data_IF_055402639458
#
_entry.id   IF_055402639458
#
_cell.length_a   1.000
_cell.length_b   1.000
_cell.length_c   1.000
_cell.angle_alpha   90.00
_cell.angle_beta   90.00
_cell.angle_gamma   90.00
#
_symmetry.space_group_name_H-M   'P 1'
#
loop_
_entity.id
_entity.type
_entity.pdbx_description
1 polymer ?
#
# COMPACT_ATOMS: atom_id res chain seq x y z
N UNK A 1 -0.76 -50.42 -22.84
CA UNK A 1 -0.93 -49.17 -22.40
C UNK A 1 -2.74 -48.76 -23.06
N UNK A 2 -3.63 -49.12 -21.66
CA UNK A 2 -4.69 -48.75 -22.18
C UNK A 2 -4.87 -47.76 -21.82
N UNK A 3 -5.28 -46.55 -22.18
CA UNK A 3 -5.84 -45.38 -22.72
C UNK A 3 -7.30 -45.60 -22.02
N UNK A 4 -7.12 -44.94 -20.57
CA UNK A 4 -8.51 -45.11 -20.17
C UNK A 4 -9.60 -43.50 -20.50
N UNK A 5 -9.94 -43.35 -21.00
CA UNK A 5 -10.88 -41.94 -21.87
C UNK A 5 -11.37 -41.25 -20.66
N UNK A 6 -11.51 -42.03 -19.37
CA UNK A 6 -12.88 -41.09 -18.69
C UNK A 6 -12.25 -40.81 -17.52
N UNK A 7 -10.46 -40.78 -17.32
CA UNK A 7 -9.62 -39.67 -16.11
C UNK A 7 -9.07 -38.98 -16.32
N UNK A 8 -9.37 -39.08 -17.98
CA UNK A 8 -8.83 -37.22 -18.05
C UNK A 8 -10.26 -35.91 -18.11
N UNK A 9 -11.43 -36.73 -18.06
CA UNK A 9 -13.12 -36.13 -18.27
C UNK A 9 -13.45 -35.45 -16.89
N UNK A 10 -12.49 -36.93 -15.55
CA UNK A 10 -12.71 -36.57 -14.81
C UNK A 10 -11.86 -35.95 -14.03
N UNK A 11 -10.56 -35.60 -14.67
CA UNK A 11 -9.70 -34.31 -13.93
C UNK A 11 -10.06 -33.21 -14.53
N UNK A 12 -10.67 -32.89 -15.84
CA UNK A 12 -10.70 -31.85 -16.34
C UNK A 12 -12.24 -31.20 -15.41
N UNK A 13 -13.24 -32.14 -15.03
CA UNK A 13 -14.34 -31.38 -14.19
C UNK A 13 -14.09 -31.05 -12.84
N UNK A 14 -12.64 -32.03 -12.36
CA UNK A 14 -12.04 -31.57 -11.04
C UNK A 14 -11.23 -30.46 -10.91
N UNK A 15 -10.87 -29.79 -12.29
CA UNK A 15 -10.01 -28.98 -12.26
C UNK A 15 -11.09 -27.88 -12.37
N UNK A 16 -12.24 -27.92 -13.38
CA UNK A 16 -13.16 -26.97 -13.72
C UNK A 16 -13.90 -26.59 -11.76
N UNK A 17 -14.38 -27.47 -10.94
CA UNK A 17 -15.20 -27.77 -9.65
C UNK A 17 -14.01 -26.58 -9.23
N UNK A 18 -12.75 -27.04 -9.30
CA UNK A 18 -11.79 -26.19 -8.17
C UNK A 18 -11.38 -24.39 -8.93
N UNK A 19 -11.49 -24.19 -10.15
CA UNK A 19 -11.63 -23.48 -10.47
C UNK A 19 -12.52 -22.46 -10.37
N UNK A 20 -13.85 -23.02 -10.30
CA UNK A 20 -14.96 -22.51 -10.10
C UNK A 20 -15.23 -22.49 -8.18
N UNK A 21 -14.43 -22.88 -7.43
CA UNK A 21 -14.89 -23.20 -6.23
C UNK A 21 -13.62 -21.73 -5.41
N UNK A 22 -12.48 -21.71 -6.59
CA UNK A 22 -11.49 -21.31 -6.58
C UNK A 22 -11.86 -19.27 -6.94
N UNK A 23 -12.65 -19.47 -7.76
CA UNK A 23 -13.49 -17.77 -8.12
C UNK A 23 -14.49 -17.60 -6.87
N UNK A 24 -15.26 -18.52 -6.46
CA UNK A 24 -16.41 -18.64 -5.60
C UNK A 24 -15.61 -18.22 -4.08
N UNK A 25 -14.51 -18.40 -4.08
CA UNK A 25 -13.52 -18.10 -2.63
C UNK A 25 -12.10 -17.32 -2.81
N UNK A 26 -12.25 -16.76 -4.56
CA UNK A 26 -11.70 -16.02 -4.50
C UNK A 26 -11.75 -15.04 -3.50
N UNK A 27 -12.01 -15.00 -2.02
CA UNK A 27 -11.73 -13.74 -1.44
C UNK A 27 -12.45 -12.72 -1.65
N UNK A 28 -14.18 -12.55 -1.22
CA UNK A 28 -14.99 -11.84 -0.98
C UNK A 28 -15.00 -11.43 1.07
N UNK A 29 -13.73 -11.22 1.38
CA UNK A 29 -13.73 -11.07 2.96
C UNK A 29 -15.44 -10.44 3.57
N UNK A 30 -16.20 -11.60 4.07
CA UNK A 30 -17.41 -11.14 4.73
C UNK A 30 -17.28 -10.40 6.03
N UNK A 31 -17.90 -9.57 6.56
CA UNK A 31 -18.90 -8.79 7.77
C UNK A 31 -18.90 -10.56 9.02
N UNK A 32 -17.08 -9.97 9.74
CA UNK A 32 -16.67 -10.64 10.81
C UNK A 32 -15.32 -10.72 10.55
N UNK A 33 -14.93 -11.44 9.38
CA UNK A 33 -13.94 -12.30 8.95
C UNK A 33 -12.26 -11.18 9.59
N UNK A 34 -11.43 -11.49 10.33
CA UNK A 34 -10.33 -10.72 10.66
C UNK A 34 -9.34 -10.83 9.80
N UNK A 35 -9.10 -9.78 9.31
CA UNK A 35 -7.52 -10.29 8.16
C UNK A 35 -6.25 -9.26 9.05
N UNK A 36 -5.36 -10.27 8.84
CA UNK A 36 -4.08 -9.44 9.45
C UNK A 36 -3.74 -8.19 7.54
N UNK A 37 -3.31 -7.36 8.28
CA UNK A 37 -2.93 -6.39 6.86
C UNK A 37 -1.52 -5.86 7.44
N UNK A 38 -0.64 -6.96 8.25
CA UNK A 38 0.95 -7.04 7.91
C UNK A 38 1.62 -7.86 7.40
N UNK A 39 1.21 -8.76 6.42
CA UNK A 39 1.72 -9.65 5.92
C UNK A 39 2.39 -10.57 7.02
N UNK A 40 1.31 -11.58 7.25
CA UNK A 40 1.44 -12.39 8.45
C UNK A 40 2.26 -12.05 9.78
N UNK A 41 2.42 -10.99 9.78
CA UNK A 41 3.11 -10.35 11.38
C UNK A 41 2.46 -10.61 12.77
N UNK A 42 1.10 -10.59 12.24
CA UNK A 42 -0.26 -10.01 13.28
C UNK A 42 -0.55 -8.78 14.01
N UNK A 43 0.58 -7.33 13.33
CA UNK A 43 0.83 -6.14 13.67
C UNK A 43 -0.21 -5.47 13.18
N UNK A 44 -1.23 -5.61 12.45
CA UNK A 44 -2.22 -5.07 11.84
C UNK A 44 -3.46 -5.98 11.60
N UNK A 45 -4.13 -6.03 12.03
CA UNK A 45 -5.58 -6.67 12.08
C UNK A 45 -6.98 -6.00 11.60
N UNK A 46 -7.44 -6.29 10.55
CA UNK A 46 -8.84 -5.58 10.31
C UNK A 46 -9.94 -6.53 10.13
N UNK A 47 -10.74 -6.26 10.92
CA UNK A 47 -12.29 -6.77 11.24
C UNK A 47 -13.20 -6.32 10.44
N UNK A 48 -14.08 -6.63 9.22
CA UNK A 48 -15.17 -5.94 8.71
C UNK A 48 -16.54 -5.86 9.82
N UNK A 49 -17.17 -4.63 9.83
CA UNK A 49 -18.28 -4.55 10.82
C UNK A 49 -19.85 -4.83 10.00
N UNK A 50 -19.13 -4.08 8.63
CA UNK A 50 -20.12 -3.37 7.55
C UNK A 50 -19.82 -3.41 6.51
N UNK A 51 -19.55 -4.22 5.40
CA UNK A 51 -19.06 -4.40 4.27
C UNK A 51 -19.42 -2.80 3.17
N UNK A 52 -18.84 -2.45 2.68
CA UNK A 52 -18.69 -0.97 1.53
C UNK A 52 -19.29 -1.56 0.32
N UNK A 53 -19.01 -0.85 -0.64
CA UNK A 53 -19.92 -0.99 -2.23
C UNK A 53 -18.48 -1.44 -2.71
N UNK A 54 -17.68 -2.34 -3.21
CA UNK A 54 -16.68 -3.02 -3.69
C UNK A 54 -15.59 -1.92 -4.41
N UNK A 55 -16.15 -0.63 -4.13
CA UNK A 55 -15.17 0.62 -4.45
C UNK A 55 -13.85 0.81 -3.61
N UNK A 56 -13.10 0.80 -3.97
CA UNK A 56 -11.75 1.31 -3.21
C UNK A 56 -11.44 2.20 -3.21
N UNK A 57 -10.47 2.46 -2.58
CA UNK A 57 -9.73 4.21 -2.13
C UNK A 57 -8.75 4.24 -2.91
N UNK A 58 -9.05 5.09 -4.14
CA UNK A 58 -7.58 5.66 -5.21
C UNK A 58 -6.46 6.29 -4.45
N UNK A 59 -5.44 5.73 -5.05
CA UNK A 59 -3.70 6.04 -4.05
C UNK A 59 -3.96 7.99 -4.62
N UNK A 60 -3.78 8.91 -3.46
CA UNK A 60 -3.32 10.07 -3.69
C UNK A 60 -4.83 11.08 -3.25
N UNK A 61 -5.50 10.18 -2.31
CA UNK A 61 -6.65 10.86 -2.26
C UNK A 61 -7.08 11.63 -0.97
N UNK A 62 -7.74 12.41 -0.68
CA UNK A 62 -8.44 13.18 0.53
C UNK A 62 -9.55 12.11 0.94
N UNK A 63 -9.17 11.23 1.78
CA UNK A 63 -10.81 10.29 2.81
C UNK A 63 -11.69 11.12 3.73
N UNK A 64 -12.40 10.74 3.68
CA UNK A 64 -13.48 10.86 5.24
C UNK A 64 -13.79 9.84 5.86
N UNK A 65 -13.36 9.77 6.96
CA UNK A 65 -14.26 9.38 7.96
C UNK A 65 -14.08 9.69 9.40
N UNK A 66 -15.33 8.60 9.62
CA UNK A 66 -15.66 8.54 11.02
C UNK A 66 -15.52 7.59 11.89
N UNK A 67 -14.62 7.99 13.14
CA UNK A 67 -14.13 6.47 13.81
C UNK A 67 -14.28 7.09 15.52
N UNK A 68 -14.02 5.81 16.20
CA UNK A 68 -13.80 6.04 17.47
C UNK A 68 -12.80 5.44 18.14
N UNK A 69 -11.75 5.80 18.66
CA UNK A 69 -10.36 5.26 18.80
C UNK A 69 -10.37 4.86 20.76
N UNK A 70 -10.60 3.61 20.24
CA UNK A 70 -10.39 3.04 21.97
C UNK A 70 -9.38 1.59 22.52
N UNK A 71 -9.07 1.98 23.40
CA UNK A 71 -7.93 0.66 24.90
C UNK A 71 -8.88 -0.40 24.32
N UNK A 72 -7.48 -1.08 24.77
CA UNK A 72 -8.21 -2.95 24.88
C UNK A 72 -9.07 -3.08 25.96
N UNK A 73 -9.24 -2.51 27.15
CA UNK A 73 -10.36 -2.10 27.99
C UNK A 73 -11.36 -1.87 27.51
N UNK A 74 -11.56 -1.03 26.11
CA UNK A 74 -13.13 -0.25 25.45
C UNK A 74 -13.05 0.83 25.82
N UNK A 75 -12.08 1.69 26.85
CA UNK A 75 -12.38 2.74 27.36
C UNK A 75 -12.09 3.46 25.62
N UNK A 76 -13.11 4.84 25.46
CA UNK A 76 -12.89 5.93 24.29
C UNK A 76 -12.01 7.01 24.68
N UNK A 77 -10.53 6.41 23.99
CA UNK A 77 -9.79 8.14 24.14
C UNK A 77 -9.96 9.15 23.10
N UNK A 78 -10.84 8.81 21.97
CA UNK A 78 -10.64 9.80 20.77
C UNK A 78 -11.28 9.05 20.13
N UNK A 79 -12.68 10.60 19.37
CA UNK A 79 -13.63 10.20 18.65
C UNK A 79 -13.99 11.54 17.31
N UNK A 80 -13.96 10.94 16.23
CA UNK A 80 -14.62 12.21 15.46
C UNK A 80 -15.76 12.66 16.07
N UNK A 81 -16.84 12.25 15.93
CA UNK A 81 -18.08 12.97 16.79
C UNK A 81 -17.69 14.10 17.85
N UNK A 82 -17.13 14.08 18.66
CA UNK A 82 -16.54 15.42 19.43
C UNK A 82 -15.91 16.46 18.52
N UNK A 83 -15.23 16.18 17.35
CA UNK A 83 -15.30 17.47 16.70
C UNK A 83 -16.36 17.78 15.96
N UNK A 84 -17.60 17.12 16.07
CA UNK A 84 -18.77 17.45 15.38
C UNK A 84 -18.53 17.04 13.09
N UNK A 85 -17.87 16.74 12.96
CA UNK A 85 -17.45 16.46 11.47
C UNK A 85 -16.28 15.53 11.60
N UNK A 86 -16.70 14.60 9.84
CA UNK A 86 -15.76 13.91 9.80
C UNK A 86 -14.36 14.59 9.60
N UNK A 87 -13.81 13.25 10.10
CA UNK A 87 -11.79 13.61 10.01
C UNK A 87 -11.46 13.23 8.58
N UNK A 88 -10.65 14.60 8.44
CA UNK A 88 -9.87 13.89 7.20
C UNK A 88 -8.53 14.35 6.55
N UNK A 89 -7.84 13.38 5.66
CA UNK A 89 -6.24 13.14 5.89
C UNK A 89 -6.10 12.92 4.25
N UNK A 90 -4.79 12.83 3.91
CA UNK A 90 -4.62 12.53 2.46
C UNK A 90 -3.79 10.78 2.90
N UNK A 91 -4.29 10.21 1.86
CA UNK A 91 -3.89 8.60 2.01
C UNK A 91 -2.45 8.34 1.22
N UNK A 92 -1.90 7.31 2.31
CA UNK A 92 -0.42 7.40 1.86
C UNK A 92 0.75 8.22 2.06
N UNK A 93 0.31 9.20 2.94
CA UNK A 93 1.24 10.42 2.86
C UNK A 93 1.73 10.27 4.35
N UNK A 94 1.65 9.05 5.04
CA UNK A 94 1.65 9.28 6.50
C UNK A 94 1.61 10.71 7.50
N UNK A 95 0.54 10.85 7.40
CA UNK A 95 -0.55 12.43 7.86
C UNK A 95 -0.84 11.89 9.47
N UNK A 96 -1.11 10.64 9.23
CA UNK A 96 -1.69 9.63 10.23
C UNK A 96 -0.91 8.10 10.77
N UNK A 97 -1.05 7.43 11.84
CA UNK A 97 -0.35 6.48 12.61
C UNK A 97 -0.47 5.60 11.24
N UNK A 98 0.77 5.08 10.78
CA UNK A 98 0.84 3.77 9.94
C UNK A 98 -0.15 2.38 9.50
N UNK A 99 -1.42 2.45 10.79
CA UNK A 99 -2.20 1.39 10.98
C UNK A 99 -2.80 1.77 10.43
N UNK A 100 -3.19 3.33 10.19
CA UNK A 100 -4.43 4.05 9.49
C UNK A 100 -4.01 3.72 8.03
N UNK A 101 -2.89 4.43 7.52
CA UNK A 101 -3.01 4.80 5.97
C UNK A 101 -2.71 3.13 5.21
N UNK A 102 -2.60 2.28 6.14
CA UNK A 102 -2.71 0.80 5.54
C UNK A 102 -3.89 0.54 6.04
N UNK A 103 -4.96 0.09 6.65
CA UNK A 103 -5.90 0.33 6.91
C UNK A 103 -7.21 0.65 6.13
N UNK A 104 -7.09 2.07 6.22
CA UNK A 104 -8.03 2.86 5.19
C UNK A 104 -7.60 2.61 3.78
N UNK A 105 -6.72 2.19 3.28
CA UNK A 105 -6.44 1.98 2.05
C UNK A 105 -6.91 0.51 1.36
N UNK A 106 -7.43 -0.47 2.62
CA UNK A 106 -7.83 -1.55 2.21
C UNK A 106 -9.54 -1.64 2.21
N UNK A 107 -9.98 -0.19 2.71
CA UNK A 107 -11.13 -0.47 2.66
C UNK A 107 -11.81 0.05 1.81
N UNK A 108 -13.48 -0.01 1.43
CA UNK A 108 -14.31 0.04 0.35
C UNK A 108 -15.19 1.01 0.95
N UNK A 109 -15.81 1.84 -0.13
CA UNK A 109 -16.79 3.16 0.52
C UNK A 109 -18.05 2.53 0.78
N UNK A 110 -18.08 3.55 2.11
CA UNK A 110 -19.30 3.05 3.15
C UNK A 110 -18.56 1.84 3.97
N UNK A 111 -17.82 1.16 3.92
CA UNK A 111 -17.36 0.06 4.58
C UNK A 111 -16.99 0.60 6.09
N UNK A 112 -17.44 -0.10 7.47
CA UNK A 112 -16.94 0.45 8.62
C UNK A 112 -16.40 -0.81 8.99
N UNK A 113 -15.38 -0.98 9.69
CA UNK A 113 -14.24 -1.87 10.06
C UNK A 113 -13.92 -1.66 11.53
N UNK A 114 -13.06 -2.67 12.22
CA UNK A 114 -12.32 -2.98 13.50
C UNK A 114 -11.15 -2.86 13.00
N UNK A 115 -10.11 -1.44 13.50
CA UNK A 115 -8.62 -1.96 13.05
C UNK A 115 -7.69 -2.07 14.51
N UNK A 116 -7.25 -3.49 14.61
CA UNK A 116 -6.48 -3.52 15.63
C UNK A 116 -4.81 -3.15 15.45
N UNK A 117 -4.56 -2.46 16.16
CA UNK A 117 -3.06 -1.60 15.94
C UNK A 117 -2.24 -1.86 16.56
N UNK A 118 -1.58 -3.00 16.43
CA UNK A 118 -0.06 -2.73 17.56
C UNK A 118 0.66 -1.36 17.62
N UNK A 119 1.99 -1.12 18.84
CA UNK A 119 2.32 0.09 18.94
C UNK A 119 3.20 0.48 17.75
N UNK A 120 3.82 -0.90 16.81
CA UNK A 120 4.35 -0.15 15.76
C UNK A 120 3.49 0.43 14.93
N UNK A 121 2.41 0.23 14.38
CA UNK A 121 1.42 0.34 14.24
C UNK A 121 0.30 1.83 14.74
N UNK A 122 0.91 2.24 15.34
CA UNK A 122 -0.11 3.49 16.38
C UNK A 122 1.29 4.37 16.98
N UNK A 123 1.28 4.37 18.21
CA UNK A 123 1.95 5.38 18.54
C UNK A 123 3.38 5.19 19.32
N UNK A 124 4.22 3.94 19.14
CA UNK A 124 5.18 3.24 19.47
C UNK A 124 5.49 3.63 20.81
N UNK A 125 6.78 3.49 20.73
CA UNK A 125 7.38 3.37 22.48
C UNK A 125 6.96 4.88 23.23
N UNK A 126 6.83 6.11 22.54
CA UNK A 126 6.69 7.26 23.18
C UNK A 126 5.11 7.50 23.55
N UNK A 127 4.28 6.77 22.68
CA UNK A 127 2.62 7.00 23.16
C UNK A 127 2.32 8.43 22.62
N UNK A 128 1.50 9.02 23.15
CA UNK A 128 0.93 10.37 22.64
C UNK A 128 0.64 11.50 24.54
N UNK A 129 0.99 12.27 24.23
CA UNK A 129 0.38 13.78 24.83
C UNK A 129 0.25 13.08 26.65
N UNK A 130 0.36 12.20 27.03
CA UNK A 130 0.01 11.54 28.09
C UNK A 130 -1.39 10.96 28.14
N UNK A 131 -2.31 11.08 26.97
CA UNK A 131 -3.08 10.27 26.98
C UNK A 131 -3.10 9.28 26.36
N UNK A 132 -2.34 8.46 25.43
CA UNK A 132 -2.31 7.03 25.21
C UNK A 132 -0.52 6.58 25.74
N UNK A 133 -0.32 5.88 26.85
CA UNK A 133 0.88 5.50 27.20
C UNK A 133 1.77 4.95 26.03
N UNK A 134 3.20 4.70 26.51
CA UNK A 134 3.76 4.41 25.72
C UNK A 134 3.65 2.43 25.45
N UNK A 135 3.80 2.05 24.00
CA UNK A 135 3.81 0.44 23.88
C UNK A 135 2.13 -0.23 24.24
N UNK A 136 1.37 0.96 23.20
CA UNK A 136 -0.02 0.44 23.73
C UNK A 136 -0.76 0.22 22.55
N UNK A 137 -1.46 -1.41 22.19
CA UNK A 137 -1.89 -1.81 21.96
C UNK A 137 -3.21 -0.71 21.08
N UNK A 138 -3.68 -0.20 20.07
CA UNK A 138 -5.19 0.68 20.22
C UNK A 138 -5.79 -0.18 19.23
N UNK A 139 -7.42 0.34 19.35
CA UNK A 139 -8.81 -0.19 18.54
C UNK A 139 -9.45 0.77 18.04
N UNK A 140 -9.54 0.94 16.61
CA UNK A 140 -10.84 1.70 16.30
C UNK A 140 -11.32 1.14 14.58
N UNK A 141 -12.37 1.90 15.95
CA UNK A 141 -13.59 1.32 14.61
C UNK A 141 -13.91 2.89 13.82
N UNK A 142 -13.28 2.71 12.07
CA UNK A 142 -13.51 3.39 11.56
C UNK A 142 -14.51 3.28 10.09
N UNK A 143 -15.43 4.03 10.23
CA UNK A 143 -15.88 4.21 8.83
C UNK A 143 -15.94 4.97 8.10
N UNK A 144 -15.50 4.44 6.46
CA UNK A 144 -15.01 5.55 5.39
C UNK A 144 -16.24 5.87 4.64
N UNK A 145 -16.31 6.85 4.72
CA UNK A 145 -17.75 7.94 4.20
C UNK A 145 -17.68 8.23 2.78
N UNK A 146 -15.96 8.40 2.55
CA UNK A 146 -15.97 8.71 1.20
C UNK A 146 -14.39 9.38 0.83
N UNK A 147 -13.90 9.71 -0.14
CA UNK A 147 -12.65 10.48 -0.52
C UNK A 147 -13.09 11.47 -1.63
N UNK A 148 -12.03 12.56 -2.03
CA UNK A 148 -11.81 13.25 -2.98
C UNK A 148 -10.18 12.97 -3.53
N UNK A 149 -10.32 12.49 -4.79
CA UNK A 149 -9.00 12.49 -5.72
C UNK A 149 -8.80 13.73 -5.64
N UNK A 150 -7.55 13.64 -5.72
CA UNK A 150 -6.21 14.96 -6.16
C UNK A 150 -5.97 14.50 -7.38
N UNK A 151 -5.41 16.45 -7.66
CA UNK A 151 -5.41 15.96 -9.57
C UNK A 151 -3.65 15.21 -9.15
N UNK A 152 -3.05 14.68 -10.05
CA UNK A 152 -1.84 13.92 -9.84
C UNK A 152 -1.28 15.20 -9.70
N UNK A 153 0.02 15.14 -8.81
CA UNK A 153 0.89 15.87 -8.34
C UNK A 153 1.72 16.17 -9.74
N UNK A 154 2.01 17.50 -9.88
CA UNK A 154 2.78 17.82 -11.40
C UNK A 154 4.32 17.23 -11.06
N UNK A 155 4.70 16.00 -12.17
CA UNK A 155 5.92 15.43 -11.75
C UNK A 155 6.79 16.63 -12.49
N UNK A 156 8.06 16.69 -11.39
CA UNK A 156 9.29 17.71 -11.64
C UNK A 156 10.18 17.00 -12.45
N UNK A 157 10.25 16.86 -13.73
CA UNK A 157 10.69 16.51 -14.95
C UNK A 157 12.25 17.01 -14.64
N UNK A 158 12.43 18.09 -14.24
CA UNK A 158 13.91 18.27 -13.68
C UNK A 158 14.68 17.72 -13.07
N UNK A 159 14.13 16.85 -11.77
CA UNK A 159 15.09 15.32 -11.20
C UNK A 159 15.40 14.81 -12.21
N UNK A 160 14.00 13.76 -12.88
CA UNK A 160 14.47 13.14 -14.10
C UNK A 160 15.63 13.23 -15.42
N UNK A 161 15.58 14.61 -15.36
CA UNK A 161 16.23 14.95 -16.41
C UNK A 161 17.59 15.06 -15.85
N UNK A 162 17.77 15.46 -14.72
CA UNK A 162 18.85 14.99 -14.02
C UNK A 162 20.07 13.69 -13.92
N UNK A 163 18.80 13.04 -13.74
CA UNK A 163 18.93 11.17 -13.20
C UNK A 163 19.22 10.84 -14.96
N UNK A 164 18.31 11.44 -15.59
CA UNK A 164 19.01 10.30 -17.40
C UNK A 164 20.34 11.17 -17.45
N UNK A 165 20.49 11.99 -17.24
CA UNK A 165 22.03 12.74 -17.50
C UNK A 165 23.36 11.99 -16.92
N UNK A 166 22.34 12.18 -15.45
CA UNK A 166 23.63 11.03 -14.84
C UNK A 166 23.82 9.85 -15.26
N UNK A 167 22.97 9.23 -15.33
CA UNK A 167 22.69 7.31 -16.27
C UNK A 167 23.69 7.85 -17.68
N UNK A 168 23.18 8.70 -18.44
CA UNK A 168 23.71 9.14 -19.41
C UNK A 168 25.29 9.04 -19.40
N UNK A 169 26.18 10.02 -19.05
CA UNK A 169 27.57 9.91 -17.93
C UNK A 169 27.74 8.99 -18.17
N UNK A 170 27.07 8.24 -17.18
CA UNK A 170 27.67 7.28 -16.16
C UNK A 170 27.76 5.93 -18.19
N UNK A 171 26.88 5.65 -18.55
CA UNK A 171 26.60 4.58 -19.94
C UNK A 171 27.74 5.26 -20.64
N UNK A 172 28.08 6.93 -20.70
CA UNK A 172 29.24 7.33 -21.69
C UNK A 172 30.54 6.56 -21.65
N UNK A 173 30.75 7.04 -20.16
CA UNK A 173 32.04 6.47 -19.29
C UNK A 173 32.19 4.91 -19.05
N UNK A 174 31.62 3.97 -19.33
CA UNK A 174 31.45 3.03 -19.17
C UNK A 174 31.78 2.00 -20.27
N UNK A 175 30.83 2.47 -21.13
CA UNK A 175 30.89 1.79 -22.80
C UNK A 175 32.06 3.32 -23.21
N UNK A 176 32.49 3.99 -22.59
CA UNK A 176 33.77 4.54 -23.30
C UNK A 176 34.94 2.97 -24.04
N UNK A 177 35.45 2.95 -25.23
CA UNK A 177 36.19 2.28 -25.55
C UNK A 177 37.60 3.06 -25.43
N UNK A 178 38.33 2.14 -24.58
CA UNK A 178 39.69 2.62 -24.10
C UNK A 178 40.92 2.57 -25.13
N UNK A 179 40.39 2.74 -26.67
CA UNK A 179 40.80 1.90 -27.88
C UNK A 179 41.10 3.10 -28.65
N UNK A 180 40.82 4.32 -28.54
CA UNK A 180 41.01 5.22 -29.76
C UNK A 180 41.86 6.59 -29.65
N UNK A 181 42.02 7.05 -28.48
CA UNK A 181 42.86 8.05 -27.89
C UNK A 181 44.47 8.32 -28.39
N UNK A 182 45.11 7.22 -28.75
CA UNK A 182 46.24 7.22 -29.24
C UNK A 182 46.94 7.04 -30.58
N UNK A 183 45.63 7.28 -31.60
CA UNK A 183 45.91 7.19 -32.75
C UNK A 183 45.47 8.64 -33.86
N UNK A 184 45.09 9.64 -32.66
CA UNK A 184 44.98 10.96 -33.61
C UNK A 184 45.72 11.96 -33.27
N UNK A 185 47.07 12.00 -32.47
CA UNK A 185 48.01 12.83 -31.60
C UNK A 185 49.20 12.67 -32.96
N UNK A 186 49.78 11.69 -33.22
CA UNK A 186 50.78 11.32 -33.94
C UNK A 186 51.08 11.46 -35.25
N UNK A 187 49.88 12.03 -36.17
CA UNK A 187 50.41 12.36 -37.58
C UNK A 187 50.03 13.97 -38.38
N UNK A 188 51.45 14.77 -37.18
CA UNK A 188 51.01 16.17 -37.71
C UNK A 188 52.59 17.11 -37.90
N UNK A 189 53.41 16.41 -37.72
CA UNK A 189 54.96 17.03 -37.13
C UNK A 189 55.76 16.25 -38.05
N UNK A 190 55.87 16.27 -39.43
CA UNK A 190 57.15 15.41 -40.39
C UNK A 190 56.56 15.93 -41.57
N UNK A 191 56.79 17.32 -42.39
CA UNK A 191 57.06 17.62 -43.67
C UNK A 191 56.69 18.66 -44.05
N UNK A 192 57.91 19.75 -43.48
CA UNK A 192 58.85 20.78 -43.43
C UNK A 192 60.17 20.69 -43.66
N UNK A 193 60.89 20.54 -45.06
CA UNK A 193 62.55 20.91 -45.04
C UNK A 193 62.13 21.38 -46.67
#
# INVERSE_FOLDING_TARGET
MSYDPGGHERDLLQKEALRKRVAQHGGQKQAGDEVDLSDGLELLAKRIIKPGNRELVPMNSIVFVEYVGMFEDKRVFDSSARAGRPFSFRLGRQEVIPGWDVGVASMQRGEKCVLKCTPGYAYGRNGSGGTIPPNTTLYFEVELLGWRELPPEPVNYAFYAVVLLIIAAILTYVLWPEGDAAAAAGKGLTELH
#
